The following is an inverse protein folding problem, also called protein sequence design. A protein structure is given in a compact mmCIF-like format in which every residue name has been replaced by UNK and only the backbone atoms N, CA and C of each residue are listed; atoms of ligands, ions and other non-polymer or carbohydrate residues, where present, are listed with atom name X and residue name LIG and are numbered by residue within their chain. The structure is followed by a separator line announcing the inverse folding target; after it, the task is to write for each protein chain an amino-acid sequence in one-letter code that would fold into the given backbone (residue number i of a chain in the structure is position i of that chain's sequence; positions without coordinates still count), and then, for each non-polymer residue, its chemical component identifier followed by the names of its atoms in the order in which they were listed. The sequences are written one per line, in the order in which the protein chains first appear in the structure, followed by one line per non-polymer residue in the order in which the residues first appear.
data_IF_480397667347
#
_entry.id   IF_480397667347
#
_cell.length_a   1.000
_cell.length_b   1.000
_cell.length_c   1.000
_cell.angle_alpha   90.00
_cell.angle_beta   90.00
_cell.angle_gamma   90.00
#
_symmetry.space_group_name_H-M   'P 1'
#
loop_
_entity.id
_entity.type
_entity.pdbx_description
1 polymer ?
#
# COMPACT_ATOMS: atom_id res chain seq x y z
N UNK A 1 -25.51 0.24 -7.80
CA UNK A 1 -24.67 1.13 -7.50
C UNK A 1 -23.58 0.79 -6.72
N UNK A 2 -23.76 1.63 -5.97
CA UNK A 2 -23.10 1.71 -4.29
C UNK A 2 -22.24 0.07 -4.11
N UNK A 3 -22.89 -0.70 -3.94
CA UNK A 3 -22.75 -2.08 -3.85
C UNK A 3 -21.13 -2.65 -4.42
N UNK A 4 -21.39 -2.37 -6.07
CA UNK A 4 -20.60 -2.36 -6.62
C UNK A 4 -19.26 -1.67 -6.96
N UNK A 5 -19.16 -0.35 -6.35
CA UNK A 5 -18.19 0.60 -6.11
C UNK A 5 -17.80 -0.18 -4.66
N UNK A 6 -18.05 -0.26 -3.84
CA UNK A 6 -17.77 -1.09 -2.26
C UNK A 6 -17.24 -2.29 -2.79
N UNK A 7 -17.02 -2.95 -3.70
CA UNK A 7 -16.54 -4.22 -3.92
C UNK A 7 -15.26 -4.23 -4.72
N UNK A 8 -15.46 -2.82 -5.82
CA UNK A 8 -13.41 -2.22 -6.52
C UNK A 8 -12.95 -1.92 -5.26
N UNK A 9 -13.66 -1.09 -4.25
CA UNK A 9 -12.76 -0.62 -3.16
C UNK A 9 -12.57 -1.69 -1.86
N UNK A 10 -12.84 -2.36 -1.90
CA UNK A 10 -12.67 -3.23 -0.96
C UNK A 10 -11.69 -4.76 -1.27
N UNK A 11 -11.38 -4.99 -3.03
CA UNK A 11 -10.94 -5.69 -3.63
C UNK A 11 -9.38 -4.95 -3.22
N UNK A 12 -9.77 -3.46 -3.57
CA UNK A 12 -8.35 -3.02 -3.59
C UNK A 12 -7.14 -2.84 -2.32
N UNK A 13 -8.06 -2.40 -1.04
CA UNK A 13 -7.95 -2.72 -0.08
C UNK A 13 -7.34 -4.38 0.21
N UNK A 14 -8.01 -5.30 -0.22
CA UNK A 14 -7.30 -6.58 0.33
C UNK A 14 -6.03 -6.77 -0.71
N UNK A 15 -5.66 -6.55 -2.52
CA UNK A 15 -4.46 -6.23 -2.77
C UNK A 15 -3.53 -5.69 -1.85
N UNK A 16 -4.02 -4.46 -1.07
CA UNK A 16 -2.92 -3.37 -0.42
C UNK A 16 -2.58 -4.32 0.94
N UNK A 17 -3.58 -4.90 1.59
CA UNK A 17 -2.92 -6.08 2.57
C UNK A 17 -1.94 -7.40 2.01
N UNK A 18 -2.75 -7.53 1.05
CA UNK A 18 -1.18 -8.72 0.81
C UNK A 18 -0.50 -8.35 0.23
N UNK A 19 -0.25 -7.07 -0.46
CA UNK A 19 1.44 -6.14 -0.51
C UNK A 19 2.09 -6.63 0.72
N UNK A 20 1.14 -5.72 2.09
CA UNK A 20 1.97 -5.92 3.78
C UNK A 20 1.99 -6.73 4.25
N UNK A 21 1.43 -8.21 4.19
CA UNK A 21 1.65 -9.47 4.76
C UNK A 21 2.61 -10.31 4.21
N UNK A 22 2.99 -9.76 2.50
CA UNK A 22 4.49 -10.61 2.20
C UNK A 22 5.46 -10.06 2.67
N UNK A 23 5.59 -8.67 2.61
CA UNK A 23 6.71 -7.68 3.22
C UNK A 23 7.14 -8.54 5.20
N UNK A 24 5.78 -8.36 5.53
CA UNK A 24 6.15 -8.77 6.97
C UNK A 24 6.47 -10.02 6.88
N UNK A 25 6.47 -10.85 5.94
CA UNK A 25 6.94 -12.52 5.99
C UNK A 25 8.47 -12.36 4.97
N UNK A 26 8.85 -11.46 4.28
CA UNK A 26 9.90 -11.28 3.83
C UNK A 26 10.79 -10.92 5.31
N UNK A 27 10.32 -10.21 6.14
CA UNK A 27 11.43 -9.89 7.13
C UNK A 27 11.48 -10.70 8.16
N UNK A 28 10.33 -11.49 8.60
CA UNK A 28 10.18 -12.02 9.85
C UNK A 28 10.68 -12.92 9.55
N UNK A 29 10.26 -13.71 8.45
CA UNK A 29 10.83 -15.09 7.69
C UNK A 29 11.98 -15.44 7.26
N UNK A 30 12.95 -14.35 7.46
CA UNK A 30 14.00 -14.15 6.52
C UNK A 30 14.02 -14.74 5.16
N UNK A 31 12.86 -14.29 4.63
CA UNK A 31 12.95 -15.02 3.18
C UNK A 31 13.44 -13.43 2.08
N UNK A 32 13.98 -14.36 1.19
CA UNK A 32 14.47 -13.06 -0.35
C UNK A 32 13.29 -12.86 -1.04
N UNK A 33 12.82 -11.32 -0.75
CA UNK A 33 11.56 -11.06 -1.60
C UNK A 33 11.60 -10.29 -2.50
N UNK A 34 11.34 -9.71 -3.59
CA UNK A 34 11.25 -8.16 -4.13
C UNK A 34 10.08 -7.80 -4.25
N UNK A 35 10.29 -6.75 -4.13
CA UNK A 35 8.54 -5.95 -3.83
C UNK A 35 8.72 -5.12 -4.70
N UNK A 36 7.56 -4.49 -5.16
CA UNK A 36 7.43 -3.83 -6.53
C UNK A 36 7.03 -2.55 -6.06
N UNK A 37 6.97 -1.46 -7.00
CA UNK A 37 6.85 -0.04 -6.40
C UNK A 37 5.66 0.20 -6.47
N UNK A 38 5.10 1.49 -6.13
CA UNK A 38 3.63 1.60 -6.11
C UNK A 38 2.97 1.54 -7.49
N UNK A 39 3.25 1.49 -8.27
CA UNK A 39 3.08 1.93 -9.48
C UNK A 39 2.50 0.22 -10.41
N UNK A 40 3.63 -0.66 -10.08
CA UNK A 40 3.61 -2.10 -10.54
C UNK A 40 3.13 -3.22 -9.57
N UNK A 41 2.39 -2.45 -8.40
CA UNK A 41 1.68 -3.74 -7.81
C UNK A 41 0.10 -3.69 -7.85
N UNK A 42 -0.06 -4.75 -7.29
CA UNK A 42 -1.97 -5.18 -7.89
C UNK A 42 -2.73 -3.73 -8.06
N UNK A 43 -2.54 -2.96 -6.69
CA UNK A 43 -3.29 -1.98 -5.89
C UNK A 43 -2.98 -0.94 -7.46
N UNK A 44 -1.61 -0.59 -7.80
CA UNK A 44 -1.18 0.33 -8.20
C UNK A 44 -1.87 0.12 -10.07
N UNK A 45 -1.62 -0.74 -10.43
CA UNK A 45 -2.27 -1.60 -11.46
C UNK A 45 -3.89 -0.84 -11.74
N UNK A 46 -4.75 -1.43 -10.36
CA UNK A 46 -6.18 -0.94 -10.40
C UNK A 46 -6.58 -0.10 -10.38
N UNK A 47 -5.61 0.70 -9.75
CA UNK A 47 -5.29 2.34 -9.80
C UNK A 47 -5.30 3.47 -11.10
N UNK A 48 -4.59 2.89 -12.12
CA UNK A 48 -4.14 3.63 -12.98
C UNK A 48 -5.17 2.88 -14.32
N UNK A 49 -5.37 1.67 -13.70
CA UNK A 49 -7.17 1.12 -14.97
C UNK A 49 -8.57 1.27 -14.07
N UNK A 50 -8.85 0.48 -14.11
CA UNK A 50 -10.48 0.29 -13.15
C UNK A 50 -10.68 1.71 -12.76
N UNK A 51 -9.63 1.67 -11.37
CA UNK A 51 -9.96 2.83 -10.41
C UNK A 51 -10.05 3.95 -11.23
N UNK A 52 -9.04 4.82 -12.05
CA UNK A 52 -9.20 5.61 -12.70
C UNK A 52 -10.26 5.79 -13.27
N UNK A 53 -11.16 4.60 -14.19
CA UNK A 53 -12.34 4.74 -14.74
C UNK A 53 -13.56 5.20 -14.12
N UNK A 54 -13.33 4.51 -13.16
CA UNK A 54 -14.68 4.89 -12.04
C UNK A 54 -14.27 5.83 -10.88
N UNK A 55 -13.26 6.15 -10.70
CA UNK A 55 -12.91 7.41 -9.43
C UNK A 55 -12.43 8.35 -10.11
N UNK A 56 -11.29 8.63 -11.24
CA UNK A 56 -10.60 9.04 -11.56
C UNK A 56 -11.04 11.01 -11.51
N UNK A 57 -12.26 10.85 -11.28
CA UNK A 57 -13.00 12.27 -11.53
C UNK A 57 -13.41 13.00 -9.91
N UNK A 58 -12.86 11.89 -8.77
CA UNK A 58 -12.95 12.28 -7.69
C UNK A 58 -11.71 12.94 -6.96
N UNK A 59 -12.02 13.63 -6.18
CA UNK A 59 -11.42 14.85 -5.52
C UNK A 59 -10.15 13.48 -4.60
N UNK A 60 -10.78 12.58 -3.73
CA UNK A 60 -9.82 11.63 -3.11
C UNK A 60 -8.74 10.95 -4.17
N UNK A 61 -9.36 10.57 -5.39
CA UNK A 61 -8.52 9.99 -6.14
C UNK A 61 -7.32 10.37 -6.48
N UNK A 62 -6.90 11.72 -6.36
CA UNK A 62 -5.46 12.37 -6.31
C UNK A 62 -5.11 12.28 -5.21
N UNK A 63 -5.17 12.12 -4.33
CA UNK A 63 -4.74 11.74 -3.07
C UNK A 63 -4.25 10.55 -2.76
N UNK A 64 -4.32 9.68 -3.54
CA UNK A 64 -4.27 8.13 -3.31
C UNK A 64 -2.63 8.03 -3.34
N UNK A 65 -2.20 8.90 -4.44
CA UNK A 65 -0.55 8.39 -4.77
C UNK A 65 0.56 8.52 -3.65
N UNK A 66 0.15 10.08 -2.72
CA UNK A 66 1.62 10.36 -1.82
C UNK A 66 1.31 9.37 -0.56
N UNK A 67 -0.11 8.53 -0.09
CA UNK A 67 0.07 7.89 1.33
C UNK A 67 0.40 6.52 0.38
N UNK A 68 0.27 5.80 -0.72
CA UNK A 68 0.58 4.65 -1.74
C UNK A 68 2.15 4.40 -1.68
N UNK A 69 3.09 5.58 -1.82
CA UNK A 69 4.24 5.63 -2.00
C UNK A 69 4.98 5.56 -1.21
N UNK A 70 4.82 6.33 -0.18
CA UNK A 70 5.12 6.21 1.42
C UNK A 70 5.10 4.89 1.71
N UNK A 71 3.99 3.74 1.46
CA UNK A 71 3.60 2.63 2.21
C UNK A 71 4.58 1.73 1.40
N UNK A 72 5.31 2.16 0.25
CA UNK A 72 6.27 0.84 -0.72
C UNK A 72 7.51 1.46 -0.38
N UNK A 73 8.04 2.59 0.18
CA UNK A 73 8.79 3.43 -0.12
C UNK A 73 9.85 2.37 1.62
N UNK A 74 8.56 2.41 2.46
CA UNK A 74 8.72 1.70 3.63
C UNK A 74 9.08 0.16 3.86
N UNK A 75 8.38 0.17 3.30
CA UNK A 75 8.79 -1.68 2.90
C UNK A 75 9.89 -1.91 1.91
N UNK A 76 10.21 -1.41 1.22
CA UNK A 76 11.51 -1.56 0.50
C UNK A 76 12.57 -1.32 1.28
N UNK A 77 12.56 -0.31 1.62
CA UNK A 77 13.53 0.31 2.99
C UNK A 77 13.64 -0.64 4.17
N UNK A 78 12.72 -1.37 4.48
CA UNK A 78 13.00 -2.63 5.62
C UNK A 78 13.54 -3.79 4.75
N UNK A 79 12.90 -3.90 3.33
CA UNK A 79 13.35 -5.18 3.03
C UNK A 79 15.38 -5.45 2.40
N UNK A 80 15.61 -3.91 2.39
CA UNK A 80 16.49 -3.75 1.82
C UNK A 80 17.14 -3.81 3.17
N UNK A 81 16.95 -3.06 4.11
CA UNK A 81 18.05 -3.19 5.13
C UNK A 81 17.85 -4.27 6.10
N UNK A 82 16.87 -5.47 6.11
CA UNK A 82 17.42 -6.68 6.36
C UNK A 82 18.35 -7.49 5.49
N UNK A 83 18.12 -7.16 4.17
CA UNK A 83 19.00 -8.10 2.80
C UNK A 83 20.54 -7.85 3.31
N UNK A 84 20.56 -6.42 3.68
CA UNK A 84 22.06 -5.91 4.18
C UNK A 84 22.58 -6.08 5.11
N UNK A 85 22.05 -6.54 5.95
CA UNK A 85 22.02 -7.20 7.83
C UNK A 85 22.58 -5.97 8.42
N UNK A 86 22.00 -4.97 8.14
CA UNK A 86 21.89 -3.36 8.83
C UNK A 86 20.85 -3.09 9.58
N UNK A 87 19.73 -4.12 9.56
CA UNK A 87 18.68 -3.89 10.56
C UNK A 87 18.88 -4.73 11.82
N UNK A 88 19.30 -5.93 11.57
CA UNK A 88 19.82 -7.25 12.76
C UNK A 88 20.30 -6.42 13.81
N UNK A 89 20.90 -5.29 14.11
CA UNK A 89 21.66 -4.54 15.21
C UNK A 89 20.69 -3.59 15.49
N UNK A 90 19.66 -3.35 14.70
CA UNK A 90 18.96 -2.42 14.97
C UNK A 90 17.56 -2.57 14.65
N UNK A 91 16.64 -3.43 15.25
CA UNK A 91 15.43 -3.69 14.91
C UNK A 91 14.13 -2.35 15.38
N UNK A 92 14.63 -1.08 15.89
CA UNK A 92 13.74 -0.26 15.99
C UNK A 92 14.08 0.55 14.70
N UNK A 93 15.04 0.46 13.84
CA UNK A 93 14.91 0.87 12.21
C UNK A 93 13.77 0.33 11.63
N UNK A 94 13.89 -1.11 11.76
CA UNK A 94 12.87 -1.93 11.02
C UNK A 94 11.54 -1.66 11.44
N UNK A 95 11.30 -1.14 12.74
CA UNK A 95 9.76 -1.27 13.91
C UNK A 95 9.89 0.04 13.12
N UNK A 96 10.71 1.42 12.73
CA UNK A 96 10.38 2.54 12.63
C UNK A 96 9.69 2.55 10.97
N UNK A 97 9.98 2.07 10.05
CA UNK A 97 9.67 1.60 8.72
C UNK A 97 8.44 0.99 8.59
N UNK A 98 7.89 0.58 9.57
CA UNK A 98 6.58 -0.15 9.49
C UNK A 98 6.22 0.70 10.10
N UNK A 99 6.06 1.33 10.83
CA UNK A 99 5.13 1.88 11.90
C UNK A 99 4.95 3.36 10.95
N UNK A 100 5.97 3.93 9.77
CA UNK A 100 5.51 4.97 8.93
C UNK A 100 4.35 4.38 7.58
N UNK A 101 4.45 2.69 7.12
CA UNK A 101 4.26 2.16 6.16
C UNK A 101 2.68 1.95 7.05
N UNK A 102 2.26 1.98 8.25
CA UNK A 102 1.29 1.54 8.75
C UNK A 102 0.10 3.12 8.61
N UNK A 103 0.95 4.16 9.02
CA UNK A 103 0.06 5.16 9.14
C UNK A 103 0.00 5.62 7.80
N UNK A 104 0.38 5.53 6.74
CA UNK A 104 0.31 5.35 5.90
C UNK A 104 -0.81 4.93 5.13
N UNK A 105 -0.99 3.77 5.41
CA UNK A 105 -1.80 2.39 4.95
C UNK A 105 -3.33 2.89 5.66
N UNK A 106 -3.20 3.39 6.81
CA UNK A 106 -4.36 3.70 7.55
C UNK A 106 -4.90 5.24 6.95
N UNK A 107 -4.39 6.26 6.06
CA UNK A 107 -4.69 7.18 5.58
C UNK A 107 -4.96 7.10 4.01
N UNK A 108 -4.54 5.65 3.15
CA UNK A 108 -4.69 5.18 2.26
C UNK A 108 -6.13 4.77 2.32
N UNK A 109 -6.32 4.02 3.32
CA UNK A 109 -7.37 3.39 3.05
C UNK A 109 -8.84 4.03 3.82
N UNK A 110 -8.61 5.62 4.36
CA UNK A 110 -9.58 6.23 4.61
C UNK A 110 -10.15 6.82 3.24
N UNK A 111 -8.70 7.50 2.42
CA UNK A 111 -8.85 8.22 1.02
C UNK A 111 -10.04 7.23 0.20
N UNK A 112 -9.73 5.85 0.24
CA UNK A 112 -10.45 4.99 -0.36
C UNK A 112 -11.60 5.11 -0.04
N UNK A 113 -12.16 5.09 1.33
CA UNK A 113 -13.56 5.46 1.48
C UNK A 113 -14.44 6.66 1.46
N UNK A 114 -13.64 7.57 1.68
CA UNK A 114 -13.55 8.76 1.13
C UNK A 114 -14.34 9.09 -0.61
N UNK A 115 -13.38 8.74 -0.86
CA UNK A 115 -13.52 8.32 -2.64
C UNK A 115 -15.06 7.22 -2.86
N UNK A 116 -15.31 6.62 -2.10
CA UNK A 116 -16.60 6.16 -2.36
C UNK A 116 -17.43 6.88 -2.30
N UNK A 117 -17.72 7.56 -1.89
CA UNK A 117 -18.77 8.82 -1.46
C UNK A 117 -18.80 10.07 -2.33
N UNK A 118 -17.52 10.02 -2.46
CA UNK A 118 -17.62 11.01 -4.03
C UNK A 118 -17.63 10.99 -5.57
N UNK A 119 -17.71 9.22 -5.61
CA UNK A 119 -18.58 9.01 -6.94
C UNK A 119 -20.19 9.02 -7.10
N UNK A 120 -20.41 9.81 -8.11
CA UNK A 120 -22.41 10.31 -8.44
C UNK A 120 -22.49 8.91 -9.31
#
# INVERSE_FOLDING_TARGET
LHSQYQLFINLAKLDHVLFKVNTYDGVFNDKNIELSNHHNCRFGKWKEGEGKTVFGKTKSYAMIDAPHSTVHSNAIAAIECVKKGSCLQDINKVIGYFSEAENASNELFDILDNMLHEVK
#
